data_IF_483056470447
#
_entry.id   IF_483056470447
#
_cell.length_a   1.000
_cell.length_b   1.000
_cell.length_c   1.000
_cell.angle_alpha   90.00
_cell.angle_beta   90.00
_cell.angle_gamma   90.00
#
_symmetry.space_group_name_H-M   'P 1'
#
loop_
_entity.id
_entity.type
_entity.pdbx_description
1 polymer ?
#
# COMPACT_ATOMS: atom_id res chain seq x y z
N UNK A 1 19.30 -25.11 12.59
CA UNK A 1 18.49 -25.25 11.37
C UNK A 1 17.22 -24.23 11.62
N UNK A 2 16.73 -23.19 10.63
CA UNK A 2 15.90 -22.43 10.69
C UNK A 2 14.30 -23.45 9.80
N UNK A 3 13.50 -23.20 10.52
CA UNK A 3 12.48 -23.53 10.30
C UNK A 3 11.85 -22.56 8.89
N UNK A 4 11.67 -23.36 8.01
CA UNK A 4 11.67 -22.36 6.65
C UNK A 4 9.77 -22.34 6.92
N UNK A 5 9.66 -21.01 7.60
CA UNK A 5 8.76 -20.80 8.39
C UNK A 5 7.76 -20.52 6.61
N UNK A 6 6.71 -20.90 6.23
CA UNK A 6 6.55 -20.36 5.01
C UNK A 6 5.20 -19.64 4.96
N UNK A 7 5.75 -18.54 5.68
CA UNK A 7 4.74 -17.14 5.40
C UNK A 7 3.85 -16.61 4.39
N UNK A 8 2.55 -16.70 3.82
CA UNK A 8 2.42 -16.09 3.41
C UNK A 8 2.81 -14.60 2.50
N UNK A 9 2.96 -13.64 3.43
CA UNK A 9 4.01 -12.64 3.52
C UNK A 9 4.85 -12.29 4.45
N UNK A 10 5.39 -11.15 4.78
CA UNK A 10 6.56 -10.81 5.54
C UNK A 10 5.88 -10.53 6.98
N UNK A 11 6.05 -10.96 8.00
CA UNK A 11 6.21 -11.18 9.29
C UNK A 11 6.30 -9.46 9.55
N UNK A 12 5.30 -9.01 10.50
CA UNK A 12 5.29 -7.98 11.44
C UNK A 12 7.02 -7.99 11.93
N UNK A 13 7.42 -7.06 11.73
CA UNK A 13 9.04 -6.59 12.36
C UNK A 13 8.78 -5.89 13.77
N UNK A 14 10.08 -6.10 14.51
CA UNK A 14 10.14 -5.61 15.88
C UNK A 14 10.29 -3.90 15.72
N UNK A 15 10.57 -3.14 14.64
CA UNK A 15 10.30 -1.90 14.72
C UNK A 15 9.05 -1.20 14.31
N UNK A 16 8.26 -2.21 13.33
CA UNK A 16 6.99 -1.72 12.87
C UNK A 16 7.39 -0.78 11.53
N UNK A 17 8.44 -1.10 10.90
CA UNK A 17 7.86 0.07 9.59
C UNK A 17 7.50 -1.05 8.35
N UNK A 18 7.09 -1.79 8.50
CA UNK A 18 6.23 -2.98 7.52
C UNK A 18 5.09 -2.83 7.89
N UNK A 19 4.39 -2.12 9.03
CA UNK A 19 3.42 -2.54 9.83
C UNK A 19 2.34 -2.34 8.71
N UNK A 20 1.97 -1.28 7.94
CA UNK A 20 0.98 -0.74 6.77
C UNK A 20 0.79 -1.49 5.60
N UNK A 21 1.92 -2.23 5.61
CA UNK A 21 2.03 -3.30 4.52
C UNK A 21 1.65 -4.58 5.10
N UNK A 22 1.54 -5.22 5.82
CA UNK A 22 1.20 -6.19 6.95
C UNK A 22 0.12 -6.10 7.56
N UNK A 23 -0.24 -5.07 7.85
CA UNK A 23 -1.64 -4.71 8.34
C UNK A 23 -2.99 -5.09 7.15
N UNK A 24 -2.57 -4.32 6.20
CA UNK A 24 -2.85 -4.83 4.68
C UNK A 24 -3.09 -6.14 3.94
N UNK A 25 -2.13 -6.72 4.53
CA UNK A 25 -1.42 -8.15 3.90
C UNK A 25 -2.48 -9.06 4.60
N UNK A 26 -2.63 -8.93 6.29
CA UNK A 26 -3.29 -9.43 7.13
C UNK A 26 -4.62 -9.46 6.75
N UNK A 27 -5.07 -8.77 6.69
CA UNK A 27 -6.57 -8.07 6.57
C UNK A 27 -7.22 -8.90 5.36
N UNK A 28 -6.54 -8.63 4.60
CA UNK A 28 -6.76 -9.57 3.06
C UNK A 28 -6.78 -10.96 3.13
N UNK A 29 -6.14 -11.65 3.91
CA UNK A 29 -5.48 -13.13 4.26
C UNK A 29 -6.84 -13.70 5.17
N UNK A 30 -7.36 -12.67 6.54
CA UNK A 30 -8.38 -12.95 6.77
C UNK A 30 -9.86 -12.53 5.92
N UNK A 31 -10.32 -11.81 5.26
CA UNK A 31 -11.03 -11.72 4.29
C UNK A 31 -11.04 -13.01 3.23
N UNK A 32 -9.96 -13.20 3.48
CA UNK A 32 -10.07 -14.65 1.78
C UNK A 32 -10.52 -15.76 2.42
N UNK A 33 -10.60 -16.29 3.64
CA UNK A 33 -10.90 -17.32 4.45
C UNK A 33 -12.18 -16.45 5.67
N UNK A 34 -12.99 -15.61 5.64
CA UNK A 34 -14.18 -15.34 5.96
C UNK A 34 -13.87 -15.04 7.55
N UNK A 35 -12.86 -14.52 7.98
CA UNK A 35 -12.09 -13.98 9.33
C UNK A 35 -12.26 -12.85 9.28
N UNK A 36 -12.86 -11.69 7.92
CA UNK A 36 -12.62 -10.44 8.41
C UNK A 36 -13.41 -9.95 9.38
N UNK A 37 -14.47 -10.24 9.91
CA UNK A 37 -15.38 -9.74 10.75
C UNK A 37 -14.55 -9.97 12.54
N UNK A 38 -13.78 -11.46 12.33
CA UNK A 38 -12.96 -11.19 13.83
C UNK A 38 -12.00 -9.92 14.56
N UNK A 39 -11.99 -8.80 13.35
CA UNK A 39 -10.96 -7.92 13.72
C UNK A 39 -12.11 -6.17 14.14
N UNK A 40 -13.01 -6.57 13.74
CA UNK A 40 -13.70 -5.40 14.11
C UNK A 40 -15.04 -5.44 15.10
N UNK A 41 -15.20 -4.43 15.43
CA UNK A 41 -15.56 -4.01 17.03
C UNK A 41 -17.43 -4.38 17.15
N UNK A 42 -17.86 -4.28 15.71
CA UNK A 42 -19.47 -4.63 16.03
C UNK A 42 -20.11 -6.01 15.49
N UNK A 43 -19.11 -6.84 15.51
CA UNK A 43 -19.42 -8.55 15.27
C UNK A 43 -19.12 -9.39 16.44
N UNK A 44 -20.09 -10.55 16.39
CA UNK A 44 -19.85 -11.45 17.38
C UNK A 44 -19.29 -12.65 16.40
N UNK A 45 -18.12 -13.11 16.34
CA UNK A 45 -17.64 -14.05 15.52
C UNK A 45 -17.98 -15.19 16.00
N UNK A 46 -18.03 -16.25 15.33
CA UNK A 46 -17.58 -17.56 16.18
C UNK A 46 -16.47 -17.87 17.18
N UNK A 47 -16.22 -18.71 18.11
CA UNK A 47 -15.09 -18.78 19.23
C UNK A 47 -14.04 -19.67 18.14
N UNK A 48 -14.20 -20.78 16.90
CA UNK A 48 -13.94 -21.04 16.19
C UNK A 48 -13.19 -19.69 15.13
N UNK A 49 -13.63 -19.19 14.58
CA UNK A 49 -13.10 -18.42 13.81
C UNK A 49 -12.32 -17.49 14.62
N UNK A 50 -12.20 -17.12 15.78
CA UNK A 50 -11.54 -16.03 16.55
C UNK A 50 -10.01 -17.05 16.52
N UNK A 51 -10.71 -18.42 17.60
CA UNK A 51 -8.93 -18.87 17.32
C UNK A 51 -8.43 -18.51 16.17
N UNK A 52 -8.95 -19.15 14.95
CA UNK A 52 -8.38 -19.22 13.43
C UNK A 52 -7.55 -18.51 13.08
N UNK A 53 -8.28 -16.78 13.61
CA UNK A 53 -7.93 -15.53 12.96
C UNK A 53 -6.58 -15.10 14.10
N UNK A 54 -6.58 -15.54 15.15
CA UNK A 54 -5.47 -15.46 16.02
C UNK A 54 -4.08 -16.36 16.28
N UNK A 55 -4.28 -17.30 15.28
CA UNK A 55 -3.25 -18.24 14.88
C UNK A 55 -2.49 -17.32 13.52
N UNK A 56 -3.28 -16.85 12.89
CA UNK A 56 -2.98 -16.38 11.60
C UNK A 56 -2.43 -15.19 12.39
N UNK A 57 -2.53 -14.05 12.63
CA UNK A 57 -2.37 -13.09 13.12
C UNK A 57 -1.00 -13.70 13.55
N UNK A 58 -0.86 -14.47 14.86
CA UNK A 58 0.27 -14.28 15.14
C UNK A 58 1.65 -15.24 14.60
N UNK A 59 1.04 -16.03 13.30
CA UNK A 59 1.87 -16.58 12.32
C UNK A 59 2.95 -15.54 11.80
N UNK A 60 2.13 -14.28 11.77
CA UNK A 60 2.85 -13.22 10.78
C UNK A 60 3.32 -12.47 11.42
N UNK A 61 4.18 -12.68 12.96
CA UNK A 61 4.63 -11.96 13.73
C UNK A 61 6.10 -12.25 14.14
N UNK A 62 7.02 -11.37 13.89
CA UNK A 62 8.40 -11.29 14.11
C UNK A 62 8.27 -12.37 15.69
N UNK A 63 9.23 -13.33 16.10
CA UNK A 63 9.78 -14.29 17.58
C UNK A 63 9.22 -13.33 18.85
N UNK A 64 10.01 -12.05 18.71
CA UNK A 64 10.05 -11.21 19.67
C UNK A 64 8.51 -10.38 20.02
N UNK A 65 7.80 -10.17 18.75
CA UNK A 65 6.33 -9.64 19.41
C UNK A 65 5.45 -10.77 19.37
N UNK A 66 5.58 -12.22 18.95
CA UNK A 66 5.02 -13.33 19.99
C UNK A 66 5.31 -13.42 21.63
N UNK A 67 5.95 -13.39 21.95
CA UNK A 67 6.48 -13.41 23.47
C UNK A 67 5.99 -12.07 23.97
N UNK A 68 5.87 -10.66 23.56
CA UNK A 68 5.27 -9.76 24.16
C UNK A 68 4.02 -9.78 24.03
N UNK A 69 3.23 -10.35 23.15
CA UNK A 69 1.70 -10.84 23.18
C UNK A 69 1.26 -12.09 23.64
N UNK A 70 1.97 -13.00 23.81
CA UNK A 70 1.49 -14.47 24.49
C UNK A 70 0.24 -14.92 24.84
N UNK A 71 0.08 -14.16 26.06
CA UNK A 71 -1.26 -14.04 26.75
C UNK A 71 -2.83 -13.58 26.33
N UNK A 72 -2.44 -13.33 25.18
CA UNK A 72 -3.90 -12.42 24.01
C UNK A 72 -4.30 -13.39 23.27
N UNK A 73 -5.83 -14.31 24.10
CA UNK A 73 -6.27 -14.55 23.15
C UNK A 73 -7.26 -13.90 22.21
N UNK A 74 -7.81 -12.89 22.38
CA UNK A 74 -8.52 -12.10 21.37
C UNK A 74 -8.18 -11.61 20.16
N UNK A 75 -8.38 -12.05 18.75
CA UNK A 75 -8.05 -11.57 17.55
C UNK A 75 -8.23 -9.99 17.68
N UNK A 76 -9.27 -9.28 17.94
CA UNK A 76 -9.40 -8.15 18.11
C UNK A 76 -8.72 -7.29 18.98
N UNK A 77 -8.61 -7.78 20.08
CA UNK A 77 -7.61 -7.36 21.05
C UNK A 77 -6.23 -6.93 20.30
N UNK A 78 -5.83 -8.34 19.81
CA UNK A 78 -4.39 -8.19 19.54
C UNK A 78 -4.03 -7.19 18.16
N UNK A 79 -5.00 -7.23 17.91
CA UNK A 79 -4.75 -6.64 16.24
C UNK A 79 -4.96 -4.71 17.10
N UNK A 80 -5.74 -4.69 18.08
CA UNK A 80 -5.96 -3.74 18.47
C UNK A 80 -4.66 -2.82 19.02
N UNK A 81 -3.99 -3.85 19.80
CA UNK A 81 -2.86 -3.50 20.43
C UNK A 81 -1.42 -3.19 18.89
N UNK A 82 -1.68 -4.16 18.71
CA UNK A 82 -0.38 -3.92 17.41
C UNK A 82 -0.84 -2.52 16.17
N UNK A 83 -2.71 -2.16 16.64
CA UNK A 83 -2.50 -0.74 15.83
C UNK A 83 -2.17 0.29 16.81
N UNK A 84 -2.63 0.73 17.88
CA UNK A 84 -2.06 1.16 19.13
C UNK A 84 -0.13 1.45 18.85
N UNK A 85 0.31 0.26 18.82
CA UNK A 85 1.69 0.16 19.00
C UNK A 85 1.95 1.08 17.41
N UNK A 86 2.00 0.56 16.44
CA UNK A 86 2.49 1.08 15.49
C UNK A 86 1.79 1.89 14.63
N UNK A 87 0.61 2.28 14.62
CA UNK A 87 -0.74 3.47 13.52
C UNK A 87 0.46 4.68 13.61
N UNK A 88 1.64 5.19 14.36
CA UNK A 88 2.50 6.36 14.30
C UNK A 88 3.20 6.39 12.79
N UNK A 89 3.17 5.03 12.16
CA UNK A 89 3.96 5.01 11.46
C UNK A 89 3.49 5.92 10.04
N UNK A 90 2.44 5.68 10.24
CA UNK A 90 1.87 6.98 9.09
C UNK A 90 2.59 8.27 9.07
N UNK A 91 2.76 8.72 10.55
CA UNK A 91 3.38 10.39 10.56
C UNK A 91 4.64 10.15 9.69
N UNK A 92 5.16 9.41 9.82
CA UNK A 92 6.74 9.07 8.94
C UNK A 92 6.81 8.40 7.09
N UNK A 93 5.67 7.79 7.43
CA UNK A 93 5.59 7.18 5.60
C UNK A 93 5.08 8.77 4.58
N UNK A 94 3.96 9.11 5.31
CA UNK A 94 2.97 9.88 4.96
C UNK A 94 4.05 11.49 3.98
N UNK A 95 4.34 12.02 5.20
CA UNK A 95 5.48 13.45 4.95
C UNK A 95 6.43 12.53 3.82
N UNK A 96 6.90 11.69 3.44
CA UNK A 96 7.90 11.29 3.07
C UNK A 96 7.01 11.06 1.49
N UNK A 97 6.34 10.03 1.16
CA UNK A 97 5.18 9.80 0.07
C UNK A 97 4.97 11.14 -0.35
N UNK A 98 4.15 12.25 0.57
CA UNK A 98 4.08 14.16 -0.18
C UNK A 98 5.38 14.32 -0.73
N UNK A 99 6.33 14.60 0.03
CA UNK A 99 7.88 15.04 -0.52
C UNK A 99 8.20 13.92 -1.98
N UNK A 100 8.21 12.67 -2.14
CA UNK A 100 8.25 12.33 -3.35
C UNK A 100 7.47 12.55 -4.28
N UNK A 101 6.29 12.47 -4.03
CA UNK A 101 5.45 12.54 -5.13
C UNK A 101 5.37 14.16 -5.60
N UNK A 102 5.40 15.41 -4.66
CA UNK A 102 5.93 16.84 -5.17
C UNK A 102 7.03 16.54 -5.96
N UNK A 103 8.17 15.95 -5.93
CA UNK A 103 9.61 15.94 -6.14
C UNK A 103 9.64 15.48 -7.36
N UNK A 104 8.53 14.16 -7.38
CA UNK A 104 9.00 13.69 -8.46
C UNK A 104 8.62 14.04 -10.28
N UNK A 105 9.17 14.03 -11.15
CA UNK A 105 10.10 14.52 -12.64
C UNK A 105 9.68 13.59 -13.38
N UNK A 106 9.12 13.51 -14.10
CA UNK A 106 9.86 12.39 -15.87
C UNK A 106 11.13 12.44 -16.36
N UNK A 107 12.04 14.15 -15.94
CA UNK A 107 12.88 14.46 -16.47
C UNK A 107 14.31 13.84 -15.58
N UNK A 108 13.98 13.19 -14.25
CA UNK A 108 14.93 12.52 -13.62
C UNK A 108 15.20 10.93 -14.11
N UNK A 109 14.27 10.52 -14.93
CA UNK A 109 14.16 8.91 -15.63
C UNK A 109 14.73 8.96 -16.70
N UNK A 110 14.89 7.48 -16.93
CA UNK A 110 15.72 7.08 -18.11
C UNK A 110 14.62 6.57 -18.88
N UNK A 111 13.60 6.05 -18.58
CA UNK A 111 12.51 5.32 -19.26
C UNK A 111 11.52 6.23 -18.54
N UNK A 112 10.44 5.98 -19.54
CA UNK A 112 9.06 6.47 -18.92
C UNK A 112 8.19 5.04 -18.17
N UNK A 113 8.71 3.64 -18.41
CA UNK A 113 7.89 2.93 -17.49
C UNK A 113 8.97 2.91 -16.35
N UNK A 114 10.23 3.00 -16.08
CA UNK A 114 11.42 3.73 -14.87
C UNK A 114 10.01 4.81 -13.79
N UNK A 115 9.98 5.75 -14.34
CA UNK A 115 9.01 6.81 -13.88
C UNK A 115 7.72 6.25 -13.64
N UNK A 116 6.96 5.65 -14.46
CA UNK A 116 5.46 5.25 -14.20
C UNK A 116 5.68 4.15 -12.58
N UNK A 117 6.79 3.34 -12.74
CA UNK A 117 7.30 2.57 -11.87
C UNK A 117 7.12 2.85 -10.27
N UNK A 118 7.94 4.35 -10.41
CA UNK A 118 8.03 5.04 -9.54
C UNK A 118 7.01 5.80 -9.00
N UNK A 119 6.55 6.40 -9.60
CA UNK A 119 4.75 6.95 -9.57
C UNK A 119 4.00 6.37 -8.59
N UNK A 120 4.13 4.71 -9.81
CA UNK A 120 2.91 3.60 -8.88
C UNK A 120 3.39 3.25 -7.29
N UNK A 121 4.67 2.80 -7.17
CA UNK A 121 4.85 2.96 -5.50
C UNK A 121 4.47 3.66 -4.94
N UNK A 122 4.90 5.77 -4.94
CA UNK A 122 4.86 6.78 -4.70
C UNK A 122 3.12 6.35 -3.91
N UNK A 123 2.49 6.40 -5.35
CA UNK A 123 0.95 6.46 -4.97
C UNK A 123 0.09 5.33 -3.94
N UNK A 124 0.58 4.03 -4.68
CA UNK A 124 0.29 2.83 -3.34
C UNK A 124 0.34 3.50 -2.01
N UNK A 125 2.02 3.96 -1.77
CA UNK A 125 1.88 4.23 -0.19
C UNK A 125 0.87 5.32 0.50
N UNK A 126 0.98 7.11 -0.16
CA UNK A 126 -0.02 7.76 -0.26
C UNK A 126 -1.77 6.97 -0.10
N UNK A 127 -2.28 6.11 -1.13
CA UNK A 127 -3.24 5.27 -0.71
C UNK A 127 -2.93 4.38 0.55
N UNK A 128 -1.89 3.90 0.97
CA UNK A 128 -1.80 3.44 2.23
C UNK A 128 -1.84 3.88 3.83
N UNK A 129 -1.36 5.09 3.50
CA UNK A 129 -1.72 6.37 4.45
C UNK A 129 -3.31 7.05 4.41
N UNK A 130 -3.90 6.09 3.60
CA UNK A 130 -5.52 7.00 3.48
C UNK A 130 -5.35 8.28 2.75
N UNK A 131 -4.63 8.67 1.86
CA UNK A 131 -4.63 9.25 0.89
C UNK A 131 -5.34 9.28 -0.34
N UNK A 132 -6.13 10.22 -0.86
CA UNK A 132 -6.49 9.43 -1.98
C UNK A 132 -5.87 10.84 -3.37
N UNK A 133 -5.20 9.68 -4.29
CA UNK A 133 -4.88 10.27 -5.43
C UNK A 133 -5.19 9.81 -6.62
N UNK A 134 -6.24 10.73 -7.82
CA UNK A 134 -7.19 10.00 -8.54
C UNK A 134 -5.94 9.89 -9.96
N UNK A 135 -7.13 9.08 -11.10
CA UNK A 135 -6.71 9.41 -12.18
C UNK A 135 -5.77 10.29 -12.92
N UNK A 136 -6.79 11.55 -12.57
CA UNK A 136 -6.70 12.56 -13.20
C UNK A 136 -5.54 13.25 -12.03
N UNK A 137 -5.06 13.44 -11.28
CA UNK A 137 -3.66 13.62 -10.46
C UNK A 137 -2.61 13.25 -11.17
N UNK A 138 -2.64 11.70 -11.15
CA UNK A 138 -1.55 11.45 -12.00
C UNK A 138 -1.13 11.53 -13.64
N UNK A 139 -2.27 12.05 -14.26
CA UNK A 139 -2.49 12.68 -15.68
C UNK A 139 -2.01 14.15 -15.72
N UNK A 140 -2.33 15.03 -14.38
CA UNK A 140 -1.94 15.88 -14.42
C UNK A 140 -0.29 16.35 -14.06
N UNK A 141 0.57 15.76 -13.21
CA UNK A 141 1.45 15.05 -12.68
C UNK A 141 2.21 14.97 -14.41
N UNK A 142 1.79 13.78 -14.98
CA UNK A 142 2.74 13.64 -16.44
C UNK A 142 2.77 14.60 -17.68
N UNK A 143 2.06 15.47 -17.25
CA UNK A 143 1.12 16.32 -18.83
C UNK A 143 2.16 17.73 -18.22
N UNK A 144 2.51 18.20 -16.98
CA UNK A 144 2.98 19.27 -16.58
C UNK A 144 4.50 19.08 -16.35
N UNK A 145 5.19 18.02 -16.55
CA UNK A 145 6.66 17.94 -16.71
C UNK A 145 7.31 17.60 -17.99
N UNK A 146 6.54 17.73 -19.19
CA UNK A 146 6.87 17.66 -20.56
C UNK A 146 7.36 18.84 -20.82
N UNK A 147 8.49 19.29 -21.46
CA UNK A 147 9.09 20.73 -21.87
C UNK A 147 8.24 20.96 -23.21
N UNK A 148 7.66 22.42 -22.71
CA UNK A 148 6.80 23.36 -23.90
C UNK A 148 7.56 22.70 -25.32
N UNK A 149 8.84 22.47 -25.61
CA UNK A 149 8.99 21.80 -27.27
C UNK A 149 8.26 20.87 -27.60
N UNK A 150 7.87 20.21 -26.63
CA UNK A 150 6.96 18.76 -27.13
C UNK A 150 5.43 19.30 -27.54
N UNK A 151 5.36 20.31 -26.74
CA UNK A 151 3.90 20.84 -27.05
C UNK A 151 3.61 21.29 -28.18
N UNK A 152 4.50 22.28 -28.64
CA UNK A 152 4.33 23.31 -30.26
C UNK A 152 4.50 22.29 -31.81
N UNK A 153 4.80 20.78 -31.51
CA UNK A 153 4.71 20.00 -32.23
C UNK A 153 3.36 18.95 -32.29
N UNK A 154 2.41 19.21 -31.30
CA UNK A 154 1.40 18.28 -31.00
C UNK A 154 -0.13 19.51 -31.31
N UNK A 155 0.27 20.86 -31.40
CA UNK A 155 -0.93 22.40 -32.17
C UNK A 155 -1.74 21.77 -32.96
N UNK A 156 -1.36 20.73 -34.02
CA UNK A 156 -2.17 20.44 -35.30
C UNK A 156 -2.61 18.79 -34.70
N UNK A 157 -2.84 18.56 -33.57
CA UNK A 157 -3.87 17.53 -33.02
C UNK A 157 -4.91 18.21 -31.93
N UNK A 158 -6.16 18.01 -32.01
CA UNK A 158 -7.31 18.27 -31.03
C UNK A 158 -6.90 18.14 -29.65
N UNK A 159 -7.08 19.01 -28.89
CA UNK A 159 -7.29 18.63 -27.55
C UNK A 159 -7.64 17.43 -26.76
N UNK A 160 -8.61 16.80 -27.83
CA UNK A 160 -8.86 15.29 -27.38
C UNK A 160 -8.36 14.14 -27.84
N UNK A 161 -7.34 14.56 -29.28
CA UNK A 161 -6.36 13.42 -29.72
C UNK A 161 -5.30 13.74 -28.50
N UNK A 162 -4.86 14.94 -27.99
CA UNK A 162 -3.32 14.88 -26.99
C UNK A 162 -4.00 13.86 -25.64
N UNK A 163 -4.71 14.28 -25.16
CA UNK A 163 -5.42 13.41 -24.02
C UNK A 163 -5.68 12.02 -24.75
N UNK A 164 -5.84 11.67 -25.81
CA UNK A 164 -6.00 10.63 -26.25
C UNK A 164 -4.68 9.72 -26.93
N UNK A 165 -3.41 10.61 -26.98
CA UNK A 165 -1.91 9.92 -27.25
C UNK A 165 -1.85 9.23 -25.32
N UNK A 166 -1.50 10.75 -23.95
CA UNK A 166 -1.40 10.58 -23.28
C UNK A 166 -2.51 8.98 -22.50
N UNK A 167 -3.76 9.28 -22.85
CA UNK A 167 -4.18 8.02 -22.76
C UNK A 167 -3.94 6.94 -23.14
N UNK A 168 -3.12 6.69 -24.37
CA UNK A 168 -2.63 5.67 -25.02
C UNK A 168 -1.05 5.17 -24.54
N UNK A 169 -0.51 5.75 -24.13
CA UNK A 169 0.57 5.75 -23.17
C UNK A 169 0.48 5.36 -21.81
N UNK A 170 -0.77 5.38 -21.48
CA UNK A 170 -1.20 4.68 -20.03
C UNK A 170 -2.28 3.18 -20.43
N UNK A 171 -2.87 3.17 -21.50
CA UNK A 171 -3.76 2.12 -21.86
C UNK A 171 -3.22 1.13 -22.94
N UNK A 172 -1.79 1.45 -23.46
CA UNK A 172 -0.49 0.16 -23.78
C UNK A 172 0.11 -0.19 -22.47
N UNK A 173 0.24 0.44 -21.30
CA UNK A 173 0.70 -0.59 -19.91
C UNK A 173 -0.23 -1.15 -19.06
N UNK A 174 -1.50 -0.72 -19.65
CA UNK A 174 -2.94 -1.87 -18.61
C UNK A 174 -3.11 -3.04 -19.04
N UNK A 175 -2.32 -3.87 -20.68
CA UNK A 175 -2.52 -4.63 -21.21
C UNK A 175 -1.19 -5.33 -21.05
#
# INVERSE_FOLDING_TARGET
>A
MSKINNLEFAALNLSGDNYLQWALDTKILLRSKNLGDTITEDTEPSVKNKYMAIVIIRHHLAEGLKDQYLTIEDPLELWTELKNRYDHQKTVILPKALYDWRNLRIQDYKSVEEYNSVMFKIVSKLKLCGETVTDADMLEKNILHIPHQQYVASATVPRKGFLHLCCLNLLFVAC
#
